data_IF_480290611084
#
_entry.id   IF_480290611084
#
_cell.length_a   1.000
_cell.length_b   1.000
_cell.length_c   1.000
_cell.angle_alpha   90.00
_cell.angle_beta   90.00
_cell.angle_gamma   90.00
#
_symmetry.space_group_name_H-M   'P 1'
#
loop_
_entity.id
_entity.type
_entity.pdbx_description
1 polymer ?
#
# COMPACT_ATOMS: atom_id res chain seq x y z
N UNK A 1 -19.04 2.92 18.72
CA UNK A 1 -17.60 2.74 18.56
C UNK A 1 -16.96 2.38 18.03
N UNK A 2 -17.85 1.89 16.45
CA UNK A 2 -17.21 1.93 15.00
C UNK A 2 -16.66 2.95 14.69
N UNK A 3 -17.12 4.04 14.55
CA UNK A 3 -16.62 5.56 13.97
C UNK A 3 -14.98 5.92 14.31
N UNK A 4 -14.82 5.78 15.55
CA UNK A 4 -13.33 6.23 16.03
C UNK A 4 -12.53 5.68 14.93
N UNK A 5 -12.60 4.12 15.03
CA UNK A 5 -11.43 3.64 15.00
C UNK A 5 -11.41 4.03 13.32
N UNK A 6 -12.48 3.87 12.08
CA UNK A 6 -12.56 4.18 11.01
C UNK A 6 -11.63 5.68 10.86
N UNK A 7 -12.01 6.55 11.60
CA UNK A 7 -11.09 8.16 11.65
C UNK A 7 -9.56 7.57 11.88
N UNK A 8 -9.15 6.78 12.79
CA UNK A 8 -7.83 6.63 12.82
C UNK A 8 -7.28 5.82 11.82
N UNK A 9 -7.96 5.12 11.08
CA UNK A 9 -7.02 4.51 9.87
C UNK A 9 -7.00 5.06 8.54
N UNK A 10 -8.03 5.79 8.62
CA UNK A 10 -7.83 6.92 7.97
C UNK A 10 -6.84 8.10 8.17
N UNK A 11 -6.25 7.97 8.74
CA UNK A 11 -4.97 8.88 9.39
C UNK A 11 -3.91 7.70 9.15
N UNK A 12 -4.07 7.12 8.54
CA UNK A 12 -2.39 6.06 7.87
C UNK A 12 -2.89 6.58 6.78
N UNK A 13 -4.09 6.77 5.73
CA UNK A 13 -3.70 6.96 4.28
C UNK A 13 -3.11 7.38 3.72
N UNK A 14 -2.94 9.03 4.21
CA UNK A 14 -2.35 9.97 3.75
C UNK A 14 -0.94 9.68 3.91
N UNK A 15 -0.01 9.20 4.64
CA UNK A 15 1.71 8.78 5.30
C UNK A 15 1.50 7.66 4.40
N UNK A 16 0.92 6.88 4.22
CA UNK A 16 1.55 5.34 3.08
C UNK A 16 1.11 6.16 2.12
N UNK A 17 -0.02 6.51 1.41
CA UNK A 17 0.18 7.75 0.06
C UNK A 17 1.36 8.21 -0.22
N UNK A 18 1.71 9.34 0.41
CA UNK A 18 3.33 9.70 0.10
C UNK A 18 4.22 9.05 0.11
N UNK A 19 4.33 8.17 0.66
CA UNK A 19 5.44 7.10 0.39
C UNK A 19 4.97 6.49 -0.56
N UNK A 20 4.41 6.03 -1.34
CA UNK A 20 4.20 5.32 -2.57
C UNK A 20 4.33 6.15 -3.58
N UNK A 21 4.02 7.39 -3.42
CA UNK A 21 3.77 8.43 -4.52
C UNK A 21 5.60 8.96 -4.49
N UNK A 22 6.37 9.06 -3.34
CA UNK A 22 7.43 9.24 -3.48
C UNK A 22 8.38 8.12 -4.09
N UNK A 23 7.76 7.04 -4.21
CA UNK A 23 8.71 5.52 -5.07
C UNK A 23 7.90 5.99 -6.53
N UNK A 24 7.23 6.81 -7.17
CA UNK A 24 6.73 7.05 -8.20
C UNK A 24 5.37 6.58 -9.13
N UNK A 25 4.54 6.01 -7.51
CA UNK A 25 3.12 5.14 -8.16
C UNK A 25 2.37 6.57 -7.79
N UNK A 26 1.22 5.66 -8.87
CA UNK A 26 -0.19 6.86 -8.57
C UNK A 26 -1.15 6.14 -7.41
N UNK A 27 -1.44 7.17 -6.61
CA UNK A 27 -2.01 6.32 -5.49
C UNK A 27 -3.57 6.67 -5.31
N UNK A 28 -4.48 5.55 -5.13
CA UNK A 28 -6.20 6.01 -4.76
C UNK A 28 -6.76 5.38 -4.10
N UNK A 29 -7.02 5.25 -3.03
CA UNK A 29 -8.27 4.88 -2.09
C UNK A 29 -9.55 4.15 -2.38
N UNK A 30 -9.75 3.31 -2.04
CA UNK A 30 -10.87 2.48 -1.99
C UNK A 30 -11.55 2.05 -3.49
N UNK A 31 -10.71 1.66 -3.69
CA UNK A 31 -10.30 0.92 -5.48
C UNK A 31 -10.80 -0.42 -5.36
N UNK A 32 -12.23 -0.64 -5.87
CA UNK A 32 -11.78 -2.59 -5.77
C UNK A 32 -12.00 -2.78 -4.36
N UNK A 33 -12.59 -2.64 -3.70
CA UNK A 33 -12.53 -2.75 -1.94
C UNK A 33 -11.22 -2.95 -1.38
N UNK A 34 -10.09 -2.17 -1.62
CA UNK A 34 -9.18 -2.17 -1.19
C UNK A 34 -8.96 -1.01 -0.64
N UNK A 35 -8.42 -0.85 0.73
CA UNK A 35 -7.98 0.86 1.10
C UNK A 35 -7.17 1.51 -0.28
N UNK A 36 -6.39 1.34 -0.57
CA UNK A 36 -5.38 1.85 -1.44
C UNK A 36 -4.98 0.32 -2.52
N UNK A 37 -4.76 1.52 -3.21
CA UNK A 37 -4.01 0.39 -4.74
C UNK A 37 -3.25 1.96 -5.78
N UNK A 38 -2.31 1.39 -5.86
CA UNK A 38 -1.46 2.27 -6.56
C UNK A 38 -0.80 1.60 -7.51
N UNK A 39 -0.36 2.67 -8.94
CA UNK A 39 0.19 2.05 -10.10
C UNK A 39 1.13 2.91 -10.70
N UNK A 40 2.22 2.49 -11.25
CA UNK A 40 3.35 2.20 -11.90
C UNK A 40 3.03 3.36 -12.95
N UNK A 41 3.57 3.83 -13.32
CA UNK A 41 3.52 4.59 -15.15
C UNK A 41 4.14 4.18 -15.87
N UNK A 42 4.63 2.51 -16.16
CA UNK A 42 4.54 1.65 -17.42
C UNK A 42 3.62 0.80 -18.02
N UNK A 43 3.83 0.25 -19.11
CA UNK A 43 2.63 -0.46 -20.04
C UNK A 43 3.44 -2.04 -20.14
N UNK A 44 2.65 -2.97 -18.97
CA UNK A 44 1.59 -2.99 -18.28
C UNK A 44 2.63 -2.58 -17.16
N UNK A 45 1.25 -1.71 -16.13
CA UNK A 45 1.78 -0.97 -14.97
C UNK A 45 2.06 -2.43 -13.58
N UNK A 46 3.01 -1.84 -12.63
CA UNK A 46 3.18 -2.57 -11.68
C UNK A 46 1.83 -2.40 -10.50
N UNK A 47 1.02 -3.07 -9.97
CA UNK A 47 0.35 -2.74 -9.07
C UNK A 47 0.68 -3.25 -8.16
N UNK A 48 0.07 -2.18 -6.82
CA UNK A 48 0.67 -2.44 -5.24
C UNK A 48 -1.09 -2.55 -4.59
N UNK A 49 -1.06 -3.23 -3.58
CA UNK A 49 -2.43 -3.12 -2.75
C UNK A 49 -1.63 -3.11 -1.50
N UNK A 50 -2.31 -1.53 -0.63
CA UNK A 50 -1.92 -1.24 0.56
C UNK A 50 -3.21 -2.00 1.26
N UNK A 51 -3.03 -2.41 2.54
CA UNK A 51 -4.46 -2.55 3.37
C UNK A 51 -3.97 -1.97 4.80
N UNK A 52 -4.79 -1.36 5.35
CA UNK A 52 -4.53 -0.17 6.18
C UNK A 52 -5.32 -1.15 7.83
N UNK A 53 -4.79 -1.13 8.84
CA UNK A 53 -5.16 -0.86 9.87
C UNK A 53 -4.72 -0.33 11.12
N UNK A 54 -5.17 -0.05 12.26
CA UNK A 54 -4.66 0.31 13.14
C UNK A 54 -3.37 -0.35 14.27
N UNK A 55 -3.33 -1.60 13.84
CA UNK A 55 -2.37 -2.32 14.30
C UNK A 55 -2.16 -3.67 13.36
N UNK A 56 -1.12 -4.29 13.80
CA UNK A 56 -0.89 -5.34 12.76
C UNK A 56 -1.24 -7.09 13.40
N UNK A 57 -2.52 -7.24 12.78
CA UNK A 57 -3.22 -8.37 13.51
C UNK A 57 -3.30 -9.09 12.47
N UNK A 58 -4.01 -10.79 12.99
CA UNK A 58 -4.27 -11.64 11.67
C UNK A 58 -5.32 -11.22 10.78
N UNK A 59 -6.26 -10.39 10.94
CA UNK A 59 -7.23 -10.10 9.63
C UNK A 59 -6.19 -9.22 8.92
N UNK A 60 -5.82 -8.22 9.23
CA UNK A 60 -4.48 -7.46 8.22
C UNK A 60 -4.07 -8.89 7.30
N UNK A 61 -3.42 -9.71 7.77
CA UNK A 61 -2.70 -10.78 6.69
C UNK A 61 -3.63 -11.65 6.16
N UNK A 62 -4.60 -12.04 6.94
CA UNK A 62 -6.04 -12.41 5.58
C UNK A 62 -6.36 -11.48 4.62
N UNK A 63 -6.54 -10.19 4.87
CA UNK A 63 -7.20 -9.06 3.96
C UNK A 63 -5.70 -9.50 2.91
N UNK A 64 -4.73 -9.58 3.05
CA UNK A 64 -3.39 -8.90 2.35
C UNK A 64 -3.56 -10.62 1.60
N UNK A 65 -3.97 -11.67 1.95
CA UNK A 65 -3.88 -12.95 1.11
C UNK A 65 -4.94 -13.03 0.21
N UNK A 66 -5.98 -11.91 0.30
CA UNK A 66 -7.19 -12.24 -0.25
C UNK A 66 -6.47 -11.19 -1.40
N UNK A 67 -5.89 -10.31 -1.67
CA UNK A 67 -5.20 -9.40 -2.52
C UNK A 67 -4.30 -10.13 -2.99
N UNK A 68 -3.74 -10.65 -2.78
CA UNK A 68 -2.28 -11.34 -3.45
C UNK A 68 -2.36 -11.42 -5.04
N UNK A 69 -3.60 -12.24 -5.32
CA UNK A 69 -3.97 -12.72 -6.47
C UNK A 69 -4.15 -11.64 -7.83
N UNK A 70 -4.34 -10.39 -7.11
CA UNK A 70 -4.75 -9.18 -8.17
C UNK A 70 -3.72 -8.17 -8.09
N UNK A 71 -2.56 -8.52 -7.40
CA UNK A 71 -1.55 -7.36 -7.78
C UNK A 71 -0.24 -7.91 -8.02
N UNK A 72 0.73 -6.92 -8.02
CA UNK A 72 2.19 -7.30 -7.73
C UNK A 72 3.00 -7.46 -6.68
N UNK A 73 2.23 -6.79 -5.88
CA UNK A 73 3.18 -6.26 -3.99
C UNK A 73 1.52 -5.77 -3.46
N UNK A 74 1.59 -6.47 -2.37
CA UNK A 74 0.54 -6.12 -1.05
C UNK A 74 2.08 -5.76 -0.16
N UNK A 75 0.99 -4.84 0.66
CA UNK A 75 1.87 -3.70 1.94
C UNK A 75 0.87 -3.74 2.99
N UNK A 76 1.47 -4.82 4.03
CA UNK A 76 0.41 -4.14 5.14
C UNK A 76 1.01 -3.00 5.81
N UNK A 77 0.28 -1.34 6.10
CA UNK A 77 0.18 -0.78 6.64
C UNK A 77 -0.37 -1.19 8.42
N UNK A 78 0.12 -0.50 9.34
CA UNK A 78 0.03 -0.22 10.57
C UNK A 78 0.09 1.06 11.24
N UNK A 79 -0.37 1.45 12.58
CA UNK A 79 0.36 2.22 12.99
C UNK A 79 1.44 1.88 14.00
N UNK A 80 2.19 2.11 14.13
CA UNK A 80 3.38 2.19 15.06
C UNK A 80 3.14 2.10 16.83
N UNK A 81 3.20 1.04 17.35
CA UNK A 81 2.81 0.96 19.04
C UNK A 81 3.64 2.02 19.65
N UNK A 82 3.41 2.84 20.68
CA UNK A 82 3.56 4.03 21.79
C UNK A 82 5.11 3.59 22.10
N UNK A 83 5.74 2.38 22.16
CA UNK A 83 6.61 1.68 22.71
C UNK A 83 7.22 0.70 21.81
N UNK A 84 6.87 0.92 20.14
CA UNK A 84 7.61 -0.88 19.61
C UNK A 84 7.36 -1.82 19.82
N UNK A 85 6.92 -1.93 21.07
CA UNK A 85 5.94 -3.32 21.17
C UNK A 85 4.95 -4.00 20.89
N UNK A 86 4.26 -3.42 20.23
CA UNK A 86 3.53 -4.19 19.10
C UNK A 86 3.62 -5.27 18.11
N UNK A 87 2.97 -5.77 17.40
CA UNK A 87 3.30 -6.89 16.39
C UNK A 87 4.52 -6.35 15.18
N UNK A 88 4.43 -5.35 15.49
CA UNK A 88 5.79 -4.56 14.42
C UNK A 88 7.14 -5.21 14.65
N UNK A 89 7.56 -5.48 15.91
CA UNK A 89 8.71 -5.47 16.56
C UNK A 89 8.40 -7.49 16.73
N UNK A 90 7.73 -7.90 16.31
CA UNK A 90 7.37 -9.59 16.58
C UNK A 90 8.27 -10.19 15.49
N UNK A 91 8.92 -10.81 15.50
CA UNK A 91 9.78 -11.65 14.59
C UNK A 91 9.41 -12.68 13.84
N UNK A 92 8.16 -13.53 14.51
CA UNK A 92 7.69 -14.77 14.13
C UNK A 92 6.62 -13.76 12.98
N UNK A 93 5.47 -12.77 13.33
CA UNK A 93 4.75 -11.72 12.32
C UNK A 93 5.83 -11.39 11.20
N UNK A 94 6.72 -10.69 11.00
CA UNK A 94 7.59 -10.07 10.37
C UNK A 94 8.39 -11.60 9.36
N UNK A 95 8.68 -12.79 9.51
CA UNK A 95 8.85 -13.90 9.08
C UNK A 95 7.42 -14.26 8.74
N UNK A 96 6.62 -14.34 9.19
CA UNK A 96 5.21 -14.82 8.11
C UNK A 96 4.99 -13.77 7.06
N UNK A 97 4.55 -12.56 7.10
CA UNK A 97 4.57 -11.63 6.10
C UNK A 97 5.86 -12.20 4.55
N UNK A 98 7.30 -12.05 5.41
CA UNK A 98 8.32 -12.12 4.16
C UNK A 98 7.77 -13.39 3.68
N UNK A 99 7.38 -15.00 4.13
CA UNK A 99 7.12 -16.30 3.64
C UNK A 99 6.14 -16.15 2.84
N UNK A 100 4.79 -15.12 3.05
CA UNK A 100 3.90 -15.10 2.48
C UNK A 100 3.43 -13.66 1.07
N UNK A 101 5.19 -13.33 0.97
CA UNK A 101 5.30 -12.17 0.20
C UNK A 101 4.75 -10.97 0.33
N UNK A 102 4.21 -10.50 1.07
CA UNK A 102 3.71 -9.04 1.79
C UNK A 102 4.84 -8.07 2.28
N UNK A 103 5.12 -6.85 2.20
CA UNK A 103 5.78 -6.17 2.44
C UNK A 103 4.78 -5.53 4.34
N UNK A 104 5.57 -4.94 4.88
CA UNK A 104 5.25 -4.20 6.03
C UNK A 104 5.48 -2.96 6.14
N UNK A 105 4.87 -1.67 6.42
CA UNK A 105 4.65 -0.33 6.85
C UNK A 105 4.29 0.00 7.99
N UNK A 106 5.27 0.53 9.15
CA UNK A 106 5.19 1.38 9.73
C UNK A 106 4.75 3.04 10.21
N UNK A 107 3.56 2.89 10.63
CA UNK A 107 3.37 4.81 10.58
C UNK A 107 3.70 5.50 12.12
N UNK A 108 4.50 5.98 11.99
CA UNK A 108 5.14 6.72 13.12
C UNK A 108 3.52 7.41 14.31
N UNK A 109 4.15 7.77 14.69
CA UNK A 109 2.97 9.24 15.37
C UNK A 109 3.32 10.43 14.62
N UNK A 110 4.57 10.90 14.46
CA UNK A 110 4.75 11.72 13.17
C UNK A 110 4.64 11.93 12.18
N UNK A 111 3.79 10.64 11.52
CA UNK A 111 3.34 10.56 10.24
C UNK A 111 4.76 10.08 9.30
N UNK A 112 5.91 9.49 9.85
CA UNK A 112 6.84 9.16 9.14
C UNK A 112 6.38 7.19 8.70
N UNK A 113 6.74 6.76 8.12
CA UNK A 113 6.84 5.75 6.96
C UNK A 113 8.08 4.71 7.63
N UNK A 114 8.04 4.03 8.28
CA UNK A 114 9.07 2.69 8.46
C UNK A 114 8.94 1.35 7.48
N UNK A 115 9.53 1.19 6.81
CA UNK A 115 9.88 0.00 5.95
C UNK A 115 10.27 -1.10 7.00
N UNK A 116 9.75 -1.90 7.39
CA UNK A 116 10.04 -3.29 8.20
C UNK A 116 10.02 -4.24 7.52
N UNK A 117 9.16 -4.39 6.75
CA UNK A 117 9.64 -6.18 5.93
C UNK A 117 9.43 -5.41 3.95
N UNK A 118 10.38 -5.39 3.50
CA UNK A 118 10.04 -5.47 1.94
C UNK A 118 9.75 -6.52 1.31
N UNK A 119 8.81 -6.42 0.52
CA UNK A 119 8.34 -7.71 -0.73
C UNK A 119 9.18 -8.48 -1.00
N UNK A 120 9.16 -9.42 -1.29
CA UNK A 120 10.20 -10.16 -2.42
C UNK A 120 10.07 -9.76 -3.32
N UNK A 121 11.53 -10.33 -4.22
CA UNK A 121 11.38 -10.34 -5.88
C UNK A 121 10.86 -10.55 -6.82
N UNK A 122 10.37 -11.83 -6.34
CA UNK A 122 9.41 -12.90 -6.89
C UNK A 122 8.05 -12.68 -6.73
N UNK A 123 6.93 -12.64 -7.18
CA UNK A 123 5.59 -12.30 -7.39
C UNK A 123 4.64 -13.41 -6.82
N UNK A 124 4.22 -13.30 -5.83
CA UNK A 124 3.14 -14.80 -6.04
C UNK A 124 2.44 -14.85 -7.20
N UNK A 125 1.51 -16.05 -7.59
CA UNK A 125 0.46 -16.28 -8.54
C UNK A 125 -0.53 -15.21 -8.60
N UNK A 126 -0.62 -14.72 -9.68
CA UNK A 126 -1.50 -13.65 -9.60
C UNK A 126 -2.53 -14.34 -10.65
N UNK A 127 -3.56 -13.76 -10.06
CA UNK A 127 -5.01 -13.90 -10.97
C UNK A 127 -5.38 -12.56 -12.20
N UNK A 128 -5.23 -12.73 -13.19
CA UNK A 128 -5.01 -11.45 -14.61
C UNK A 128 -6.38 -11.29 -14.64
N UNK A 129 -7.33 -11.40 -14.55
CA UNK A 129 -8.81 -11.01 -14.50
C UNK A 129 -9.20 -10.10 -13.56
N UNK A 130 -8.79 -10.50 -11.80
CA UNK A 130 -8.71 -9.28 -10.89
C UNK A 130 -8.44 -8.23 -11.02
N UNK A 131 -6.65 -8.54 -11.92
CA UNK A 131 -5.57 -7.16 -12.21
C UNK A 131 -6.20 -6.78 -13.10
N UNK A 132 -6.33 -7.00 -14.22
CA UNK A 132 -7.29 -6.13 -15.19
C UNK A 132 -8.34 -5.51 -14.79
N UNK A 133 -9.01 -5.69 -13.81
CA UNK A 133 -10.50 -4.96 -13.37
C UNK A 133 -10.03 -4.00 -12.30
N UNK A 134 -8.90 -4.40 -10.95
CA UNK A 134 -8.39 -2.64 -10.62
C UNK A 134 -7.70 -1.39 -11.11
N UNK A 135 -6.88 -2.25 -12.70
CA UNK A 135 -6.40 -1.33 -13.34
C UNK A 135 -7.31 -0.46 -13.96
N UNK A 136 -8.51 -1.28 -14.49
CA UNK A 136 -9.32 0.26 -15.21
C UNK A 136 -10.58 0.99 -14.38
N UNK A 137 -10.69 -0.02 -13.02
CA UNK A 137 -11.44 0.87 -11.78
C UNK A 137 -10.70 1.86 -11.60
N UNK A 138 -9.24 1.96 -11.20
CA UNK A 138 -8.15 2.95 -10.88
C UNK A 138 -8.14 3.93 -11.85
N UNK A 139 -7.99 3.66 -13.24
CA UNK A 139 -7.76 4.35 -14.71
C UNK A 139 -9.36 5.19 -14.66
N UNK A 140 -10.23 4.70 -13.91
CA UNK A 140 -11.52 5.41 -15.04
C UNK A 140 -12.08 6.48 -13.60
N UNK A 141 -11.28 6.53 -12.53
CA UNK A 141 -11.55 7.27 -11.31
C UNK A 141 -11.26 8.50 -11.68
N UNK A 142 -11.44 9.73 -11.67
CA UNK A 142 -11.54 11.09 -11.52
C UNK A 142 -10.64 12.04 -10.72
N UNK A 143 -11.07 11.38 -9.53
CA UNK A 143 -10.71 11.81 -8.36
C UNK A 143 -10.13 10.84 -7.40
N UNK A 144 -9.24 11.35 -6.44
CA UNK A 144 -9.01 10.61 -4.93
C UNK A 144 -10.25 10.16 -4.23
N UNK A 145 -11.08 9.46 -3.96
CA UNK A 145 -12.33 9.88 -2.72
C UNK A 145 -10.76 9.05 -1.53
N UNK A 146 -11.19 10.23 -1.18
CA UNK A 146 -10.11 9.62 0.28
C UNK A 146 -11.54 8.80 1.41
N UNK A 147 -11.30 8.31 2.18
CA UNK A 147 -11.96 7.22 2.76
C UNK A 147 -12.49 8.10 3.96
N UNK A 148 -13.88 7.81 3.71
CA UNK A 148 -14.68 8.99 4.58
C UNK A 148 -15.69 10.15 3.53
N UNK A 149 -15.66 10.09 2.45
CA UNK A 149 -16.18 10.46 1.28
C UNK A 149 -16.20 11.91 0.75
N UNK A 150 -14.67 12.49 1.18
CA UNK A 150 -14.39 13.91 1.06
C UNK A 150 -13.26 13.55 -0.21
N UNK A 151 -13.89 14.10 -1.19
CA UNK A 151 -12.78 15.00 -2.87
C UNK A 151 -12.07 15.05 -2.15
N UNK A 152 -10.40 15.04 -2.05
CA UNK A 152 -9.14 15.96 -2.43
C UNK A 152 -9.18 16.11 -3.56
N UNK A 153 -9.13 17.13 -3.64
CA UNK A 153 -8.92 18.24 -5.44
C UNK A 153 -7.23 18.42 -5.13
N UNK A 154 -6.92 17.80 -5.71
CA UNK A 154 -5.31 17.86 -6.17
C UNK A 154 -5.25 19.25 -6.34
N UNK A 155 -4.77 20.36 -5.50
CA UNK A 155 -4.36 21.45 -5.75
C UNK A 155 -2.49 21.73 -5.96
N UNK A 156 -2.26 21.99 -7.30
CA UNK A 156 -0.84 21.97 -7.99
C UNK A 156 0.21 21.16 -7.97
N UNK A 157 1.13 20.86 -8.41
CA UNK A 157 1.85 20.06 -9.18
C UNK A 157 3.29 21.17 -8.40
N UNK A 158 3.71 21.01 -7.24
CA UNK A 158 4.99 21.54 -6.94
C UNK A 158 6.05 20.61 -7.77
N UNK A 159 7.11 21.40 -8.37
CA UNK A 159 8.02 21.07 -9.16
C UNK A 159 9.35 21.03 -8.54
N UNK A 160 9.20 19.74 -8.07
CA UNK A 160 10.32 18.93 -7.03
C UNK A 160 11.18 18.47 -8.21
N UNK A 161 12.08 18.94 -9.12
CA UNK A 161 13.35 18.44 -9.95
C UNK A 161 14.27 17.85 -8.99
N UNK A 162 14.08 17.00 -8.91
CA UNK A 162 14.98 15.97 -8.00
C UNK A 162 14.84 14.59 -8.94
N UNK A 163 15.97 14.62 -10.00
CA UNK A 163 16.33 13.49 -10.48
C UNK A 163 16.86 12.43 -10.17
N UNK A 164 15.55 11.52 -9.53
CA UNK A 164 15.39 10.20 -8.59
C UNK A 164 15.86 9.25 -10.08
N UNK A 165 16.92 8.16 -9.30
CA UNK A 165 16.86 7.00 -10.39
C UNK A 165 15.35 6.46 -10.65
N UNK A 166 15.24 6.01 -11.71
CA UNK A 166 14.05 5.09 -12.57
C UNK A 166 14.19 3.76 -11.88
N UNK A 167 12.57 3.23 -10.97
CA UNK A 167 12.20 2.08 -10.51
C UNK A 167 13.77 0.59 -11.21
N UNK A 168 14.44 0.73 -11.47
CA UNK A 168 15.52 -0.58 -12.12
C UNK A 168 14.06 -1.81 -12.67
N UNK A 169 14.37 -1.58 -13.70
CA UNK A 169 13.04 -2.59 -14.77
C UNK A 169 14.15 -4.24 -13.80
N UNK A 170 13.55 -5.05 -12.78
CA UNK A 170 14.04 -5.92 -12.47
C UNK A 170 14.63 -7.02 -13.43
N UNK A 171 15.61 -7.54 -13.87
CA UNK A 171 16.18 -7.84 -14.95
C UNK A 171 15.25 -9.21 -14.60
N UNK A 172 14.60 -10.01 -15.55
CA UNK A 172 14.02 -11.38 -15.62
C UNK A 172 15.39 -12.03 -15.94
N UNK A 173 16.27 -12.52 -14.99
CA UNK A 173 16.98 -13.49 -14.91
C UNK A 173 16.36 -14.84 -15.45
N UNK A 174 16.87 -15.69 -16.67
CA UNK A 174 16.09 -16.74 -16.85
C UNK A 174 16.24 -18.78 -16.33
#
# INVERSE_FOLDING_TARGET
>A
MHHIGALLETALYLPVKRFLENLGFTVKGEVGGCDLVALSGDDPPIVIIGELKLTFNLELVLQAVDRAAACDEVWLAAKMSARGKGREGDARYRNLCRRLGFGMLAVTNTGDVEVLVQPPTAAPRRNPKKRSRLITEHRKRKGDPVMGGSTITSTSPVLVTASMPKPSRRQRLR
#
